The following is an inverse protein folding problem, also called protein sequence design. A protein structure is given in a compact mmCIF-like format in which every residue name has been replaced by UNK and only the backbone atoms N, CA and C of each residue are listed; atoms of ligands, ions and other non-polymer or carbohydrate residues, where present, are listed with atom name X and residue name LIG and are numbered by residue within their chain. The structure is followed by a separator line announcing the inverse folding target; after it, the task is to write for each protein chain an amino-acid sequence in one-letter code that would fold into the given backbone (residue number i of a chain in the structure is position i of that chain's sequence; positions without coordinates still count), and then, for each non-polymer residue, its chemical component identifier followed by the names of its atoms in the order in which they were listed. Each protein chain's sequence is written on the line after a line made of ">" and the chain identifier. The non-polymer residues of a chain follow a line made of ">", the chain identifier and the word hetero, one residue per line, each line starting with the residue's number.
data_IF_219498792517
#
_entry.id   IF_219498792517
#
_cell.length_a   1.000
_cell.length_b   1.000
_cell.length_c   1.000
_cell.angle_alpha   90.00
_cell.angle_beta   90.00
_cell.angle_gamma   90.00
#
_symmetry.space_group_name_H-M   'P 1'
#
loop_
_entity.id
_entity.type
_entity.pdbx_description
1 polymer ?
#
# COMPACT_ATOMS: atom_id res chain seq x y z
N UNK A 1 3.37 18.84 -2.01
CA UNK A 1 3.14 17.49 -1.89
C UNK A 1 4.43 17.07 -0.84
N UNK A 2 4.30 16.53 0.02
CA UNK A 2 5.48 15.75 0.88
C UNK A 2 5.62 14.20 0.53
N UNK A 3 6.49 13.75 0.19
CA UNK A 3 7.32 12.03 0.28
C UNK A 3 7.80 11.64 1.33
N UNK A 4 7.59 10.10 1.39
CA UNK A 4 8.41 9.71 2.44
C UNK A 4 9.25 8.39 2.13
N UNK A 5 10.45 8.24 2.40
CA UNK A 5 11.06 7.01 2.21
C UNK A 5 11.03 6.07 3.37
N UNK A 6 10.85 5.28 2.72
CA UNK A 6 10.20 3.70 4.00
C UNK A 6 10.44 2.44 3.40
N UNK A 7 10.68 1.68 4.98
CA UNK A 7 11.05 0.46 4.35
C UNK A 7 9.91 -0.32 3.35
N UNK A 8 10.42 -1.01 2.19
CA UNK A 8 9.74 -1.78 1.55
C UNK A 8 8.88 -2.95 1.82
N UNK A 9 9.29 -3.64 2.98
CA UNK A 9 8.77 -4.90 3.42
C UNK A 9 7.93 -4.63 4.99
N UNK A 10 7.73 -3.35 5.22
CA UNK A 10 6.39 -3.08 6.05
C UNK A 10 5.23 -2.26 5.21
N UNK A 11 5.63 -1.34 3.63
CA UNK A 11 4.74 -1.15 3.78
C UNK A 11 3.96 -2.37 2.55
N UNK A 12 4.57 -3.59 2.44
CA UNK A 12 4.14 -4.64 1.33
C UNK A 12 3.49 -4.85 2.45
N UNK A 13 3.80 -5.41 4.03
CA UNK A 13 2.98 -6.28 4.93
C UNK A 13 1.39 -5.41 5.04
N UNK A 14 1.94 -4.10 5.63
CA UNK A 14 0.71 -2.79 5.92
C UNK A 14 -0.43 -2.72 4.68
N UNK A 15 -0.11 -2.62 3.48
CA UNK A 15 -0.84 -2.89 2.31
C UNK A 15 -1.66 -4.07 2.11
N UNK A 16 -1.07 -5.38 2.08
CA UNK A 16 -1.62 -6.58 2.02
C UNK A 16 -2.58 -6.74 2.71
N UNK A 17 -2.29 -6.39 4.79
CA UNK A 17 -3.05 -6.60 5.50
C UNK A 17 -4.72 -5.63 5.08
N UNK A 18 -4.72 -4.11 4.84
CA UNK A 18 -5.32 -3.28 4.69
C UNK A 18 -6.03 -3.58 3.69
N UNK A 19 -5.35 -4.47 2.14
CA UNK A 19 -6.19 -4.66 1.21
C UNK A 19 -6.96 -6.02 1.51
N UNK A 20 -6.93 -7.26 2.60
CA UNK A 20 -7.78 -8.00 3.11
C UNK A 20 -8.65 -7.42 3.93
N UNK A 21 -9.17 -6.51 4.38
CA UNK A 21 -10.06 -5.45 5.07
C UNK A 21 -10.88 -5.17 3.93
N UNK A 22 -10.35 -4.37 3.16
CA UNK A 22 -11.18 -3.96 2.02
C UNK A 22 -11.96 -4.89 1.09
N UNK A 23 -11.39 -5.74 1.15
CA UNK A 23 -11.67 -7.29 0.07
C UNK A 23 -12.65 -8.47 0.61
N UNK A 24 -12.64 -7.85 2.20
CA UNK A 24 -13.57 -8.41 3.53
C UNK A 24 -15.03 -7.59 3.46
N UNK A 25 -14.80 -6.03 2.62
CA UNK A 25 -16.32 -5.73 2.81
C UNK A 25 -17.07 -5.85 1.56
N UNK A 26 -18.30 -6.22 1.87
CA UNK A 26 -19.37 -5.75 0.75
C UNK A 26 -19.78 -4.63 0.17
N UNK A 27 -18.52 -4.05 -0.03
CA UNK A 27 -19.07 -2.49 -0.78
C UNK A 27 -18.42 -2.46 -2.51
N UNK A 28 -19.80 -2.30 -2.83
CA UNK A 28 -19.25 -2.39 -4.69
C UNK A 28 -19.13 -1.07 -5.26
N UNK A 29 -19.22 0.24 -3.97
CA UNK A 29 -19.25 1.55 -4.68
C UNK A 29 -17.66 1.68 -5.80
N UNK A 30 -17.62 3.17 -6.72
CA UNK A 30 -16.50 3.01 -7.88
C UNK A 30 -15.69 3.74 -6.81
N UNK A 31 -15.63 4.59 -6.26
CA UNK A 31 -14.56 4.80 -4.89
C UNK A 31 -14.34 3.47 -3.51
N UNK A 32 -14.70 2.56 -3.91
CA UNK A 32 -14.22 1.64 -3.13
C UNK A 32 -13.45 0.71 -3.79
N UNK A 33 -13.61 0.05 -5.11
CA UNK A 33 -12.90 -0.33 -6.13
C UNK A 33 -11.82 0.44 -6.64
N UNK A 34 -11.62 1.89 -6.63
CA UNK A 34 -10.63 2.85 -7.17
C UNK A 34 -9.60 2.45 -5.48
N UNK A 35 -10.47 2.60 -4.83
CA UNK A 35 -9.08 2.11 -3.44
C UNK A 35 -8.64 1.44 -3.35
N UNK A 36 -9.55 0.19 -3.49
CA UNK A 36 -8.46 -1.47 -3.57
C UNK A 36 -7.37 -1.09 -4.69
N UNK A 37 -7.38 -1.19 -5.50
CA UNK A 37 -6.83 -0.87 -6.78
C UNK A 37 -5.74 -0.21 -6.83
N UNK A 38 -6.19 1.21 -5.93
CA UNK A 38 -4.45 2.14 -5.38
C UNK A 38 -3.52 1.09 -4.43
N UNK A 39 -4.23 0.56 -3.16
CA UNK A 39 -3.69 -0.33 -2.26
C UNK A 39 -3.03 -1.70 -3.44
N UNK A 40 -3.59 -2.29 -3.92
CA UNK A 40 -2.61 -3.23 -4.82
C UNK A 40 -1.54 -2.81 -5.70
N UNK A 41 -1.86 -1.62 -5.82
CA UNK A 41 -0.52 -1.16 -6.53
C UNK A 41 0.81 -0.80 -5.69
N UNK A 42 0.34 -0.26 -4.51
CA UNK A 42 1.14 0.07 -3.74
C UNK A 42 1.94 -1.48 -2.69
N UNK A 43 1.17 -2.23 -2.98
CA UNK A 43 1.72 -3.52 -2.65
C UNK A 43 2.42 -4.41 -3.45
N UNK A 44 1.93 -4.15 -4.59
CA UNK A 44 3.20 -5.02 -5.83
C UNK A 44 4.28 -4.13 -5.83
N UNK A 45 4.21 -2.79 -6.00
CA UNK A 45 5.48 -1.92 -5.69
C UNK A 45 6.36 -2.52 -4.64
N UNK A 46 6.26 -2.31 -3.64
CA UNK A 46 6.25 -2.43 -2.34
C UNK A 46 6.75 -3.98 -1.90
N UNK A 47 6.30 -5.29 -2.41
CA UNK A 47 7.10 -6.32 -2.41
C UNK A 47 7.54 -6.36 -3.57
N UNK A 48 7.86 -6.08 -4.84
CA UNK A 48 8.75 -5.91 -5.93
C UNK A 48 10.03 -4.99 -5.04
N UNK A 49 9.78 -4.26 -4.23
CA UNK A 49 11.21 -2.71 -3.95
C UNK A 49 11.83 -3.95 -2.89
N UNK A 50 11.11 -4.86 -2.10
CA UNK A 50 11.57 -5.46 -0.73
C UNK A 50 12.21 -6.65 -1.41
N UNK A 51 11.91 -7.48 -2.19
CA UNK A 51 12.69 -8.39 -3.01
C UNK A 51 13.30 -8.48 -3.87
N UNK A 52 13.99 -6.67 -4.32
CA UNK A 52 14.91 -6.17 -4.87
C UNK A 52 16.55 -6.42 -3.91
N UNK A 53 17.48 -6.49 -4.57
CA UNK A 53 18.90 -6.14 -3.57
C UNK A 53 19.50 -4.64 -3.40
N UNK A 54 18.42 -3.86 -4.35
CA UNK A 54 18.75 -2.60 -3.89
C UNK A 54 17.73 -2.08 -3.17
N UNK A 55 18.35 -1.23 -1.76
CA UNK A 55 17.93 0.02 -1.66
C UNK A 55 16.43 -0.55 -0.35
N UNK A 56 15.76 -1.44 -0.91
CA UNK A 56 14.61 -2.36 -0.10
C UNK A 56 13.87 -1.22 0.47
N UNK A 57 13.38 -0.17 -0.05
CA UNK A 57 13.11 1.01 -0.10
C UNK A 57 11.70 1.66 -0.93
N UNK A 58 10.51 1.96 -0.63
CA UNK A 58 9.69 2.25 -1.73
C UNK A 58 9.23 4.44 -1.39
N UNK A 59 9.46 5.38 -2.53
CA UNK A 59 8.64 6.21 -1.51
C UNK A 59 7.34 6.51 -2.07
N UNK A 60 6.75 6.94 -1.25
CA UNK A 60 4.66 7.05 -0.89
C UNK A 60 4.80 8.48 -1.02
N UNK A 61 3.69 9.12 -1.75
CA UNK A 61 3.29 10.37 -1.49
C UNK A 61 2.57 10.28 0.27
N UNK A 62 2.34 11.71 1.01
CA UNK A 62 1.70 11.18 2.27
C UNK A 62 0.14 10.64 1.90
N UNK A 63 -0.50 10.87 1.45
CA UNK A 63 -1.67 10.60 0.64
C UNK A 63 -1.81 8.56 0.63
N UNK A 64 -0.72 8.02 -0.36
CA UNK A 64 -0.42 7.06 -0.41
C UNK A 64 -0.32 6.50 1.00
N UNK A 65 0.48 6.76 2.00
CA UNK A 65 0.90 6.44 3.28
C UNK A 65 -0.85 6.44 3.89
N UNK A 66 -1.43 7.45 4.17
CA UNK A 66 -2.26 7.62 4.79
C UNK A 66 -3.60 6.46 4.57
N UNK A 67 -3.39 5.58 3.48
CA UNK A 67 -4.13 4.69 2.89
C UNK A 67 -4.10 3.59 3.69
N UNK A 68 -2.49 3.25 3.97
CA UNK A 68 -2.28 2.07 4.56
C UNK A 68 -2.01 2.27 6.18
N UNK A 69 -2.01 3.32 6.68
CA UNK A 69 -1.26 3.72 8.07
C UNK A 69 -2.29 2.92 9.01
N UNK A 70 -3.13 2.83 9.17
CA UNK A 70 -4.01 2.26 9.87
C UNK A 70 -3.49 1.13 10.58
N UNK A 71 -2.94 -0.33 9.71
CA UNK A 71 -2.53 -1.45 9.59
C UNK A 71 -0.94 -0.69 9.00
N UNK A 72 0.06 -0.03 9.87
CA UNK A 72 1.43 -0.23 9.77
C UNK A 72 2.09 -0.52 10.76
#
# INVERSE_FOLDING_TARGET
>A
MSYALLDADRVAKAAKTSLGVLQASNESSEAHQRKIIMIERIEALARAAAESDAGKAVTLTSEEFWLISRNW
#
